data_IF_280629523013
#
_entry.id   IF_280629523013
#
_cell.length_a   1.000
_cell.length_b   1.000
_cell.length_c   1.000
_cell.angle_alpha   90.00
_cell.angle_beta   90.00
_cell.angle_gamma   90.00
#
_symmetry.space_group_name_H-M   'P 1'
#
loop_
_entity.id
_entity.type
_entity.pdbx_description
1 polymer ?
#
# COMPACT_ATOMS: atom_id res chain seq x y z
N UNK A 1 27.64 -64.52 8.62
CA UNK A 1 26.18 -63.89 8.60
C UNK A 1 26.29 -62.62 9.30
N UNK A 2 26.65 -61.66 8.66
CA UNK A 2 26.41 -60.08 9.92
C UNK A 2 26.05 -58.93 8.49
N UNK A 3 24.85 -58.71 9.07
CA UNK A 3 23.97 -57.51 8.44
C UNK A 3 24.71 -56.46 8.55
N UNK A 4 25.20 -55.49 7.56
CA UNK A 4 25.93 -54.57 7.64
C UNK A 4 24.32 -53.18 7.49
N UNK A 5 23.97 -52.78 8.68
CA UNK A 5 23.94 -51.60 8.60
C UNK A 5 23.83 -50.36 7.38
N UNK A 6 22.36 -49.82 7.12
CA UNK A 6 22.08 -49.01 6.04
C UNK A 6 21.42 -47.34 6.64
N UNK A 7 21.16 -46.63 7.57
CA UNK A 7 21.15 -45.65 7.72
C UNK A 7 21.00 -44.47 6.51
N UNK A 8 19.65 -43.61 6.23
CA UNK A 8 19.60 -42.94 5.19
C UNK A 8 20.21 -41.78 5.03
N UNK A 9 21.18 -41.44 4.14
CA UNK A 9 22.00 -40.51 3.85
C UNK A 9 21.56 -39.25 4.31
N UNK A 10 21.85 -37.58 4.48
CA UNK A 10 21.15 -36.79 4.66
C UNK A 10 20.89 -36.34 3.53
N UNK A 11 19.91 -35.63 3.01
CA UNK A 11 20.31 -34.80 1.78
C UNK A 11 20.64 -33.34 1.83
N UNK A 12 22.01 -33.19 1.64
CA UNK A 12 22.49 -31.96 1.44
C UNK A 12 21.73 -30.66 1.04
N UNK A 13 21.29 -29.82 1.37
CA UNK A 13 20.18 -28.10 1.02
C UNK A 13 21.45 -27.70 0.35
N UNK A 14 21.52 -27.99 -1.19
CA UNK A 14 22.45 -26.79 -1.88
C UNK A 14 22.31 -25.79 -1.64
N UNK A 15 23.77 -25.02 -1.52
CA UNK A 15 23.51 -23.62 -1.09
C UNK A 15 23.45 -22.85 -2.27
N UNK A 16 22.43 -22.18 -2.99
CA UNK A 16 22.41 -21.54 -4.35
C UNK A 16 22.19 -20.10 -4.12
N UNK A 17 23.75 -19.99 -3.74
CA UNK A 17 24.44 -18.39 -3.92
C UNK A 17 24.47 -17.61 -5.30
N UNK A 18 23.85 -16.52 -5.30
CA UNK A 18 24.06 -15.49 -5.94
C UNK A 18 24.56 -15.88 -7.58
N UNK A 19 24.85 -16.74 -8.29
CA UNK A 19 25.40 -16.78 -9.36
C UNK A 19 24.56 -17.38 -10.27
N UNK A 20 23.17 -17.80 -9.84
CA UNK A 20 21.87 -18.23 -10.87
C UNK A 20 21.46 -17.42 -11.38
N UNK A 21 21.34 -15.94 -11.02
CA UNK A 21 20.49 -15.24 -11.42
C UNK A 21 20.73 -14.51 -12.52
N UNK A 22 21.87 -14.81 -12.90
CA UNK A 22 22.34 -14.20 -14.59
C UNK A 22 22.04 -15.59 -15.61
N UNK A 23 21.41 -16.76 -14.91
CA UNK A 23 21.49 -17.60 -16.34
C UNK A 23 20.37 -17.37 -17.36
N UNK A 24 20.66 -18.02 -18.45
CA UNK A 24 19.24 -17.60 -19.70
C UNK A 24 18.26 -18.38 -18.78
N UNK A 25 18.21 -19.43 -18.02
CA UNK A 25 16.68 -19.51 -17.58
C UNK A 25 16.25 -18.94 -16.47
N UNK A 26 17.18 -18.36 -15.35
CA UNK A 26 16.76 -16.92 -14.97
C UNK A 26 16.07 -16.02 -15.40
N UNK A 27 16.77 -15.05 -16.18
CA UNK A 27 16.01 -14.07 -17.57
C UNK A 27 15.13 -14.82 -18.25
N UNK A 28 14.63 -15.60 -18.84
CA UNK A 28 13.42 -16.25 -18.99
C UNK A 28 12.32 -16.10 -17.90
N UNK A 29 12.67 -16.72 -16.96
CA UNK A 29 12.09 -16.45 -15.79
C UNK A 29 11.24 -14.80 -15.55
N UNK A 30 12.88 -14.48 -15.59
CA UNK A 30 12.12 -12.72 -15.51
C UNK A 30 11.27 -12.17 -16.51
N UNK A 31 11.46 -12.58 -17.51
CA UNK A 31 10.54 -11.86 -18.99
C UNK A 31 9.73 -12.43 -19.05
N UNK A 32 9.12 -13.82 -18.65
CA UNK A 32 7.52 -14.00 -18.10
C UNK A 32 7.01 -13.55 -16.83
N UNK A 33 7.93 -13.24 -16.09
CA UNK A 33 7.04 -12.38 -14.81
C UNK A 33 6.87 -11.11 -15.50
N UNK A 34 7.66 -10.46 -16.07
CA UNK A 34 7.66 -9.32 -16.57
C UNK A 34 5.96 -9.41 -17.06
N UNK A 35 5.88 -10.27 -18.48
CA UNK A 35 4.77 -10.22 -19.19
C UNK A 35 3.39 -10.63 -18.28
N UNK A 36 3.46 -10.74 -17.12
CA UNK A 36 2.79 -11.25 -16.17
C UNK A 36 2.20 -9.78 -15.68
N UNK A 37 2.87 -8.95 -15.20
CA UNK A 37 2.45 -7.20 -15.02
C UNK A 37 1.94 -6.75 -16.11
N UNK A 38 2.51 -6.71 -17.62
CA UNK A 38 1.64 -6.62 -18.63
C UNK A 38 0.22 -6.81 -18.67
N UNK A 39 0.17 -8.04 -18.57
CA UNK A 39 -1.26 -8.65 -19.19
C UNK A 39 -1.83 -8.68 -17.88
N UNK A 40 -1.45 -8.16 -16.42
CA UNK A 40 -2.16 -7.88 -15.78
C UNK A 40 -2.84 -6.52 -15.33
N UNK A 41 -1.99 -5.40 -16.28
CA UNK A 41 -2.14 -4.08 -16.21
C UNK A 41 -3.06 -4.05 -17.47
N UNK A 42 -3.00 -4.81 -18.30
CA UNK A 42 -4.18 -4.57 -19.71
C UNK A 42 -5.77 -5.60 -18.88
N UNK A 43 -5.72 -5.69 -17.57
CA UNK A 43 -7.10 -5.87 -17.48
C UNK A 43 -6.95 -7.76 -17.26
N UNK A 44 -6.28 -8.58 -17.73
CA UNK A 44 -6.34 -10.08 -17.26
C UNK A 44 -6.72 -10.40 -15.94
N UNK A 45 -7.74 -11.77 -16.21
CA UNK A 45 -8.07 -12.34 -14.85
C UNK A 45 -6.89 -13.25 -14.41
N UNK A 46 -6.00 -13.32 -13.12
CA UNK A 46 -4.82 -14.57 -12.74
C UNK A 46 -5.11 -15.39 -13.71
N UNK A 47 -6.52 -16.34 -13.89
CA UNK A 47 -6.69 -17.59 -14.24
C UNK A 47 -6.23 -17.23 -16.13
N UNK A 48 -6.50 -16.34 -17.00
CA UNK A 48 -6.33 -16.10 -18.05
C UNK A 48 -4.95 -15.67 -18.02
N UNK A 49 -4.25 -15.68 -17.36
CA UNK A 49 -2.67 -15.15 -17.52
C UNK A 49 -2.35 -16.40 -16.81
N UNK A 50 -2.71 -17.23 -16.01
CA UNK A 50 -2.11 -18.37 -15.84
C UNK A 50 -1.53 -19.28 -17.22
N UNK A 51 -3.31 -19.25 -17.84
CA UNK A 51 -3.25 -19.99 -19.04
C UNK A 51 -2.46 -19.41 -19.97
N UNK A 52 -2.41 -18.36 -20.41
CA UNK A 52 -1.77 -17.46 -21.16
C UNK A 52 0.13 -17.98 -21.02
N UNK A 53 0.51 -18.38 -20.03
CA UNK A 53 1.98 -17.97 -19.73
C UNK A 53 2.39 -19.46 -19.13
N UNK A 54 1.87 -20.00 -19.19
CA UNK A 54 2.03 -21.40 -18.71
C UNK A 54 1.77 -21.17 -17.00
N UNK A 55 1.53 -21.09 -16.69
CA UNK A 55 1.85 -21.30 -14.73
C UNK A 55 0.40 -22.10 -14.82
N UNK A 56 0.67 -23.13 -13.70
CA UNK A 56 0.24 -24.24 -13.28
C UNK A 56 -1.30 -24.15 -12.65
N UNK A 57 -1.41 -22.90 -12.27
CA UNK A 57 -2.42 -22.35 -11.82
C UNK A 57 -2.28 -21.09 -11.59
N UNK A 58 -3.62 -20.20 -11.26
CA UNK A 58 -3.65 -18.46 -10.73
C UNK A 58 -3.06 -18.10 -9.90
N UNK A 59 -2.82 -18.83 -8.52
CA UNK A 59 -1.89 -18.81 -7.33
C UNK A 59 -0.39 -18.69 -8.09
N UNK A 60 0.29 -19.43 -9.07
CA UNK A 60 1.06 -19.08 -9.67
C UNK A 60 1.43 -18.17 -10.05
N UNK A 61 0.68 -17.23 -11.44
CA UNK A 61 0.62 -16.08 -11.90
C UNK A 61 0.37 -15.00 -10.97
N UNK A 62 -0.19 -14.82 -9.82
CA UNK A 62 0.21 -13.86 -8.71
C UNK A 62 1.42 -13.85 -8.19
N UNK A 63 1.82 -15.11 -7.63
CA UNK A 63 3.38 -14.85 -6.78
C UNK A 63 4.47 -14.46 -7.95
N UNK A 64 4.23 -14.69 -9.33
CA UNK A 64 4.74 -14.26 -10.64
C UNK A 64 4.67 -12.69 -10.09
N UNK A 65 3.86 -12.11 -10.36
CA UNK A 65 3.64 -10.63 -10.40
C UNK A 65 3.89 -9.96 -8.99
N UNK A 66 3.90 -10.29 -7.85
CA UNK A 66 4.23 -10.80 -6.25
C UNK A 66 5.96 -9.90 -6.39
N UNK A 67 6.50 -10.74 -7.21
CA UNK A 67 7.75 -11.29 -7.40
C UNK A 67 8.40 -9.77 -8.08
N UNK A 68 7.99 -9.47 -8.72
CA UNK A 68 8.65 -8.44 -9.90
C UNK A 68 7.80 -7.15 -9.25
N UNK A 69 6.73 -6.96 -7.95
CA UNK A 69 6.30 -5.91 -7.70
C UNK A 69 7.25 -5.58 -6.81
N UNK A 70 7.67 -6.50 -5.97
CA UNK A 70 8.88 -6.66 -5.02
C UNK A 70 10.31 -6.09 -5.26
N UNK A 71 10.49 -6.52 -6.33
CA UNK A 71 11.95 -5.98 -7.21
C UNK A 71 11.57 -4.70 -8.09
N UNK A 72 10.62 -4.10 -7.92
CA UNK A 72 10.47 -2.47 -8.14
C UNK A 72 9.23 -1.95 -6.82
N UNK A 73 10.18 -1.81 -5.62
CA UNK A 73 9.76 -1.05 -4.48
C UNK A 73 9.34 0.34 -5.04
N UNK A 74 8.16 0.45 -4.85
CA UNK A 74 7.31 1.88 -4.81
C UNK A 74 8.54 2.83 -4.15
N UNK A 75 9.06 4.20 -3.96
CA UNK A 75 9.71 4.39 -3.65
C UNK A 75 9.27 5.10 -2.10
N UNK A 76 10.20 3.94 -1.21
CA UNK A 76 9.63 4.70 0.08
C UNK A 76 9.20 5.56 0.28
N UNK A 77 8.03 6.06 1.13
CA UNK A 77 7.59 7.31 1.47
C UNK A 77 8.78 8.14 2.18
N UNK A 78 9.20 7.59 2.74
CA UNK A 78 10.03 8.34 3.53
C UNK A 78 11.39 9.25 2.00
N UNK A 79 12.13 8.25 1.32
CA UNK A 79 12.27 8.57 0.03
C UNK A 79 11.43 9.85 -0.64
N UNK A 80 10.29 9.65 -0.94
CA UNK A 80 9.76 10.31 -1.56
C UNK A 80 9.20 11.65 -0.78
N UNK A 81 9.30 12.06 0.63
CA UNK A 81 9.03 13.03 1.54
C UNK A 81 10.73 14.06 0.95
N UNK A 82 11.70 13.30 1.55
CA UNK A 82 12.96 13.84 1.18
C UNK A 82 13.14 14.53 -0.29
N UNK A 83 12.70 13.90 -1.29
CA UNK A 83 13.06 14.60 -2.75
C UNK A 83 12.33 15.66 -2.69
N UNK A 84 10.86 15.55 -2.01
CA UNK A 84 9.62 16.78 -2.11
C UNK A 84 10.24 17.92 -1.17
N UNK A 85 11.16 17.61 -0.27
CA UNK A 85 11.86 18.59 0.76
C UNK A 85 13.18 19.44 0.15
N UNK A 86 13.47 18.53 -0.42
CA UNK A 86 14.64 18.91 -1.52
C UNK A 86 14.30 20.34 -2.43
N UNK A 87 13.30 19.80 -2.97
CA UNK A 87 12.37 20.20 -4.04
C UNK A 87 12.12 22.20 -3.47
N UNK A 88 11.46 21.83 -2.05
CA UNK A 88 10.52 23.22 -1.52
C UNK A 88 11.80 24.06 -1.17
N UNK A 89 13.34 23.32 -0.62
CA UNK A 89 14.35 23.83 -0.26
C UNK A 89 14.81 25.00 -1.52
N UNK A 90 14.80 24.05 -2.42
CA UNK A 90 15.32 24.41 -3.99
C UNK A 90 14.90 26.09 -3.78
N UNK A 91 12.77 25.90 -4.34
CA UNK A 91 12.30 26.71 -3.95
C UNK A 91 12.44 28.01 -3.03
N UNK A 92 12.99 27.82 -2.02
CA UNK A 92 12.71 28.83 -0.79
C UNK A 92 14.12 29.79 -1.62
N UNK A 93 15.33 29.18 -1.55
CA UNK A 93 16.64 29.92 -1.80
C UNK A 93 16.30 30.39 -2.77
N UNK A 94 15.63 30.03 -4.02
CA UNK A 94 15.55 31.26 -5.16
C UNK A 94 14.87 32.16 -4.58
N UNK A 95 13.68 31.78 -4.17
CA UNK A 95 12.55 32.83 -3.83
C UNK A 95 13.43 33.84 -2.35
N UNK A 96 14.62 33.39 -1.63
CA UNK A 96 14.46 34.12 -0.52
C UNK A 96 15.09 35.40 -0.50
N UNK A 97 15.98 35.79 -1.65
CA UNK A 97 16.42 37.24 -2.04
C UNK A 97 15.26 37.95 -2.35
N UNK A 98 14.16 37.62 -2.84
CA UNK A 98 13.01 38.96 -3.01
C UNK A 98 12.13 38.78 -1.77
N UNK A 99 12.38 37.67 -0.85
CA UNK A 99 11.69 37.93 0.46
C UNK A 99 12.49 38.78 1.23
N UNK A 100 13.53 39.09 1.47
CA UNK A 100 14.63 39.82 1.77
C UNK A 100 14.21 41.38 1.41
N UNK A 101 14.10 41.51 -0.10
CA UNK A 101 13.59 42.54 -0.36
C UNK A 101 12.29 43.31 -0.15
N UNK A 102 11.37 42.55 0.44
CA UNK A 102 9.79 42.83 1.33
C UNK A 102 8.75 42.78 -0.14
N UNK A 103 9.40 41.92 -1.30
CA UNK A 103 8.61 41.72 -2.08
C UNK A 103 7.49 40.64 -1.72
N UNK A 104 5.90 41.57 -1.28
CA UNK A 104 5.21 40.70 -0.15
C UNK A 104 4.34 39.21 -1.23
N UNK A 105 4.57 39.66 -2.61
CA UNK A 105 4.11 38.51 -3.33
C UNK A 105 5.16 36.93 -3.14
N UNK A 106 6.43 37.23 -3.00
CA UNK A 106 7.50 36.17 -2.31
C UNK A 106 7.41 35.86 -1.30
N UNK A 107 7.22 36.82 -0.49
CA UNK A 107 6.60 35.93 0.92
C UNK A 107 5.61 35.34 1.36
N UNK A 108 4.10 35.77 0.42
CA UNK A 108 3.18 34.56 0.53
C UNK A 108 3.67 33.51 -0.07
N UNK A 109 4.51 33.49 -1.35
CA UNK A 109 5.06 31.80 -1.56
C UNK A 109 5.10 31.03 -0.99
N UNK A 110 7.09 31.99 -0.20
CA UNK A 110 7.49 30.88 0.81
C UNK A 110 6.62 31.00 1.53
N UNK A 111 5.75 31.42 2.27
CA UNK A 111 4.86 30.98 4.00
C UNK A 111 3.91 30.25 3.19
N UNK A 112 3.51 29.68 1.74
CA UNK A 112 2.78 28.37 1.63
C UNK A 112 3.50 27.28 1.37
N UNK A 113 4.68 27.24 0.45
CA UNK A 113 5.95 26.56 0.69
C UNK A 113 6.40 25.83 2.19
N UNK A 114 6.85 26.74 3.46
CA UNK A 114 7.19 26.17 4.41
C UNK A 114 5.48 25.87 5.26
N UNK A 115 4.22 26.04 4.91
CA UNK A 115 3.17 25.11 5.61
C UNK A 115 3.27 23.78 4.79
N UNK A 116 3.38 23.40 3.58
CA UNK A 116 3.36 22.36 3.02
C UNK A 116 4.19 21.78 3.86
N UNK A 117 5.61 22.06 4.12
CA UNK A 117 6.62 21.12 4.44
C UNK A 117 6.27 20.81 6.06
N UNK A 118 5.69 21.71 6.31
CA UNK A 118 5.12 21.70 7.88
C UNK A 118 4.19 20.32 7.42
N UNK A 119 2.78 20.13 6.88
CA UNK A 119 2.40 19.33 6.84
C UNK A 119 3.02 18.19 6.15
N UNK A 120 4.14 18.66 5.14
CA UNK A 120 4.80 16.98 5.31
C UNK A 120 5.58 16.05 6.01
N UNK A 121 6.27 16.94 7.17
CA UNK A 121 6.97 16.41 8.45
C UNK A 121 5.92 16.35 9.43
N UNK A 122 4.84 16.53 9.73
CA UNK A 122 3.77 16.49 10.28
C UNK A 122 3.80 17.32 11.62
N UNK A 123 4.52 18.40 11.47
CA UNK A 123 5.31 19.73 12.18
C UNK A 123 3.51 20.36 12.98
N UNK A 124 2.65 20.46 12.07
CA UNK A 124 1.21 21.03 12.39
C UNK A 124 1.11 20.90 13.36
N UNK A 125 0.60 21.51 14.64
CA UNK A 125 -0.49 20.76 16.10
C UNK A 125 -2.00 20.05 14.37
N UNK A 126 -2.40 18.69 15.47
CA UNK A 126 -3.38 18.66 14.59
C UNK A 126 -4.60 19.36 14.61
N UNK A 127 -5.10 20.04 13.64
CA UNK A 127 -6.48 20.55 13.62
C UNK A 127 -7.55 19.25 14.06
N UNK A 128 -8.18 20.26 15.52
CA UNK A 128 -9.51 19.54 15.85
C UNK A 128 -10.55 19.77 14.90
N UNK A 129 -10.92 18.72 13.77
CA UNK A 129 -12.03 18.30 13.05
C UNK A 129 -13.22 18.02 14.49
N UNK A 130 -13.95 19.39 14.25
CA UNK A 130 -15.07 18.94 14.87
C UNK A 130 -16.07 18.88 13.73
N UNK A 131 -15.74 17.77 13.47
CA UNK A 131 -17.28 16.85 12.81
C UNK A 131 -18.33 17.26 13.69
N UNK A 132 -19.27 17.94 13.08
CA UNK A 132 -20.63 18.00 13.71
C UNK A 132 -21.50 16.89 13.16
N UNK A 133 -21.53 15.87 13.48
CA UNK A 133 -22.98 15.07 12.93
C UNK A 133 -24.06 15.74 12.31
N UNK A 134 -23.99 16.11 11.10
CA UNK A 134 -25.65 16.85 10.66
C UNK A 134 -26.15 15.59 11.25
N UNK A 135 -27.37 16.34 12.36
CA UNK A 135 -28.33 15.37 12.91
C UNK A 135 -29.34 14.51 12.36
N UNK A 136 -28.84 13.92 10.95
CA UNK A 136 -29.76 12.88 10.46
C UNK A 136 -29.47 11.82 10.04
N UNK A 137 -28.09 11.28 9.65
CA UNK A 137 -27.64 9.45 8.98
C UNK A 137 -27.54 9.38 10.44
N UNK A 138 -26.85 9.41 11.44
CA UNK A 138 -26.95 8.82 13.09
C UNK A 138 -28.13 8.85 13.42
N UNK A 139 -28.69 9.91 13.90
CA UNK A 139 -30.16 10.01 14.27
C UNK A 139 -31.43 8.84 13.87
N UNK A 140 -30.98 9.28 12.19
CA UNK A 140 -31.76 8.41 11.61
C UNK A 140 -32.18 6.59 11.65
N UNK A 141 -30.36 6.39 11.72
CA UNK A 141 -29.98 4.95 12.00
C UNK A 141 -30.11 4.58 13.19
N UNK A 142 -30.32 5.44 14.40
CA UNK A 142 -30.69 4.85 15.82
C UNK A 142 -32.20 4.63 15.95
N UNK A 143 -32.98 5.56 15.38
CA UNK A 143 -34.43 5.54 15.10
C UNK A 143 -34.60 4.14 14.13
N UNK A 144 -34.34 3.62 13.36
CA UNK A 144 -34.74 2.58 12.32
C UNK A 144 -33.93 1.26 13.65
N UNK A 145 -32.91 1.87 14.10
CA UNK A 145 -32.57 0.45 15.07
C UNK A 145 -32.95 0.48 16.14
N UNK A 146 -33.91 1.54 17.07
CA UNK A 146 -34.69 1.26 17.93
C UNK A 146 -35.90 0.71 17.64
N UNK A 147 -36.77 0.87 16.12
CA UNK A 147 -37.72 0.29 15.73
C UNK A 147 -37.23 -1.56 15.62
N UNK A 148 -35.91 -1.36 14.91
CA UNK A 148 -36.14 -3.15 14.74
C UNK A 148 -35.84 -3.75 16.28
N UNK A 149 -35.44 -3.68 17.15
CA UNK A 149 -35.41 -3.53 18.28
C UNK A 149 -37.09 -4.10 18.87
N UNK A 150 -37.62 -3.07 18.55
CA UNK A 150 -38.92 -3.07 19.63
C UNK A 150 -39.86 -3.90 18.97
N UNK A 151 -39.53 -4.01 17.33
CA UNK A 151 -40.64 -5.08 16.75
C UNK A 151 -39.77 -6.91 17.05
N UNK A 152 -38.78 -6.69 17.60
CA UNK A 152 -38.05 -8.23 17.65
C UNK A 152 -38.25 -8.43 19.12
N UNK A 153 -38.70 -7.48 20.21
CA UNK A 153 -39.29 -7.88 21.34
C UNK A 153 -40.90 -8.22 21.54
N UNK A 154 -41.50 -7.23 20.64
CA UNK A 154 -43.05 -7.63 20.42
C UNK A 154 -43.21 -8.91 19.96
N UNK A 155 -42.04 -10.11 19.00
CA UNK A 155 -42.44 -11.62 18.37
C UNK A 155 -41.58 -12.75 19.65
N UNK A 156 -40.96 -11.80 20.65
CA UNK A 156 -40.03 -12.70 21.15
C UNK A 156 -40.11 -12.80 22.73
N UNK A 157 -41.64 -11.82 23.01
CA UNK A 157 -42.08 -11.34 24.50
C UNK A 157 -40.86 -10.78 25.59
N UNK A 158 -39.45 -10.46 24.93
CA UNK A 158 -38.60 -10.05 25.66
C UNK A 158 -39.25 -8.47 26.06
N UNK A 159 -38.55 -8.03 27.45
CA UNK A 159 -38.45 -6.52 27.36
C UNK A 159 -38.03 -5.67 26.64
N UNK A 160 -38.40 -4.60 26.04
CA UNK A 160 -38.14 -3.27 25.91
C UNK A 160 -37.33 -2.51 26.65
N UNK A 161 -36.14 -2.51 26.57
CA UNK A 161 -35.60 -1.26 27.90
C UNK A 161 -35.95 -0.05 27.69
N UNK A 162 -37.02 0.21 28.59
CA UNK A 162 -37.25 1.86 29.57
C UNK A 162 -36.35 2.81 29.58
N UNK A 163 -35.98 4.00 29.11
CA UNK A 163 -35.49 5.02 29.41
C UNK A 163 -34.53 4.89 30.40
#
# INVERSE_FOLDING_TARGET
>A
MTAADGAPKPRRKANRGATDQTSPAAIERWERDLKCVELRKAGATWQAIADQLGYANRGNAYRAFQAVMKEYPREDVETWRNIISDRYDAMIRALWPDVLRGKLLAVDRVSRILEAQAKLHGANRPEKIEITPGETDLDTALRELEEQIRRRAARDGSPVPQE
#
